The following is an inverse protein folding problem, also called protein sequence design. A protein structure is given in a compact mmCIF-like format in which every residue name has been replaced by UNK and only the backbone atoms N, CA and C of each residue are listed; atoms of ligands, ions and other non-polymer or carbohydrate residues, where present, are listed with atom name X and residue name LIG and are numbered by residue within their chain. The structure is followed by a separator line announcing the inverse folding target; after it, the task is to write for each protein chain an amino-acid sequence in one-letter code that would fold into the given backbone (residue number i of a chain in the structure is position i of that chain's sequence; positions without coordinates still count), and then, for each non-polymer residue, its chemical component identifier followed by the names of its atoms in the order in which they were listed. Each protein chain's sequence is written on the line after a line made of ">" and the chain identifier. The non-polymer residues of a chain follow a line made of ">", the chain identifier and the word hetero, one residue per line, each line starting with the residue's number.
data_IF_158084123964
#
_entry.id   IF_158084123964
#
_cell.length_a   1.000
_cell.length_b   1.000
_cell.length_c   1.000
_cell.angle_alpha   90.00
_cell.angle_beta   90.00
_cell.angle_gamma   90.00
#
_symmetry.space_group_name_H-M   'P 1'
#
loop_
_entity.id
_entity.type
_entity.pdbx_description
1 polymer ?
#
# COMPACT_ATOMS: atom_id res chain seq x y z
N UNK A 1 12.78 -6.29 -4.58
CA UNK A 1 11.51 -5.84 -3.59
C UNK A 1 11.38 -6.79 -2.55
N UNK A 2 10.39 -8.00 -2.95
CA UNK A 2 10.11 -8.83 -1.97
C UNK A 2 11.11 -9.12 -1.09
N UNK A 3 12.43 -9.45 -1.17
CA UNK A 3 13.35 -9.65 -0.35
C UNK A 3 13.72 -8.72 0.59
N UNK A 4 13.47 -7.31 -0.09
CA UNK A 4 13.69 -6.57 0.98
C UNK A 4 12.67 -6.36 1.97
N UNK A 5 11.33 -6.29 1.31
CA UNK A 5 10.01 -6.23 2.68
C UNK A 5 10.29 -7.43 3.25
N UNK A 6 10.18 -8.34 3.28
CA UNK A 6 10.82 -10.10 4.35
C UNK A 6 11.72 -9.85 5.07
N UNK A 7 12.84 -8.87 4.53
CA UNK A 7 14.11 -8.85 5.46
C UNK A 7 13.22 -7.29 6.71
N UNK A 8 12.65 -6.35 6.12
CA UNK A 8 11.80 -5.57 7.04
C UNK A 8 10.96 -6.12 8.08
N UNK A 9 9.80 -7.02 7.86
CA UNK A 9 9.00 -7.53 8.41
C UNK A 9 9.58 -8.59 9.55
N UNK A 10 10.78 -9.13 9.24
CA UNK A 10 12.02 -10.11 10.56
C UNK A 10 12.54 -8.47 10.90
N UNK A 11 12.88 -7.96 10.66
CA UNK A 11 13.58 -6.84 11.33
C UNK A 11 12.83 -5.93 12.61
N UNK A 12 11.11 -6.23 11.74
CA UNK A 12 10.01 -5.40 12.97
C UNK A 12 10.02 -6.71 13.73
N UNK A 13 9.76 -7.87 13.50
CA UNK A 13 9.77 -9.04 14.51
C UNK A 13 10.55 -8.88 15.27
N UNK A 14 11.87 -8.72 15.10
CA UNK A 14 13.15 -8.89 15.79
C UNK A 14 13.30 -7.70 16.56
N UNK A 15 12.83 -6.31 16.28
CA UNK A 15 12.44 -5.02 17.09
C UNK A 15 11.15 -5.41 18.55
N UNK A 16 10.38 -5.99 18.18
CA UNK A 16 9.34 -6.12 18.82
C UNK A 16 9.51 -7.44 20.10
N UNK A 17 10.73 -8.49 19.80
CA UNK A 17 10.62 -9.38 20.56
C UNK A 17 12.19 -8.72 21.85
N UNK A 18 12.64 -8.12 21.19
CA UNK A 18 14.03 -7.16 21.83
C UNK A 18 13.13 -6.04 22.91
N UNK A 19 12.30 -5.27 22.49
CA UNK A 19 11.33 -4.96 23.48
C UNK A 19 10.29 -5.59 24.62
N UNK A 20 10.28 -6.85 24.47
CA UNK A 20 9.48 -8.10 25.12
C UNK A 20 10.22 -7.92 25.71
N UNK A 21 11.57 -8.73 25.79
CA UNK A 21 13.12 -9.26 26.73
C UNK A 21 13.48 -7.73 27.75
N UNK A 22 13.08 -6.80 26.99
CA UNK A 22 13.84 -5.92 27.68
C UNK A 22 12.84 -5.26 28.87
N UNK A 23 11.13 -5.95 28.72
CA UNK A 23 10.03 -5.51 29.45
C UNK A 23 9.84 -4.45 29.37
N UNK A 24 9.92 -3.84 28.06
CA UNK A 24 9.50 -2.33 27.99
C UNK A 24 8.08 -2.68 26.91
N UNK A 25 7.79 -3.64 26.73
CA UNK A 25 6.50 -4.14 26.54
C UNK A 25 5.76 -5.70 27.16
N UNK A 26 4.91 -5.86 27.55
CA UNK A 26 4.78 -6.77 27.96
C UNK A 26 4.33 -8.18 26.58
N UNK A 27 4.63 -9.04 27.16
CA UNK A 27 4.38 -10.38 26.40
C UNK A 27 2.95 -10.87 26.26
N UNK A 28 1.98 -10.76 26.83
CA UNK A 28 0.76 -10.60 26.68
C UNK A 28 0.16 -9.88 27.34
N UNK A 29 0.09 -8.89 26.41
CA UNK A 29 -0.96 -7.47 26.75
C UNK A 29 -2.41 -7.87 26.84
N UNK A 30 -3.37 -7.18 27.78
CA UNK A 30 -4.64 -7.31 27.38
C UNK A 30 -4.78 -6.26 25.98
N UNK A 31 -5.84 -6.65 24.95
CA UNK A 31 -6.34 -6.39 23.98
C UNK A 31 -6.63 -4.60 24.14
N UNK A 32 -7.25 -4.25 25.60
CA UNK A 32 -7.64 -2.78 26.00
C UNK A 32 -5.88 -1.87 26.26
N UNK A 33 -5.20 -2.48 27.09
CA UNK A 33 -3.66 -1.83 26.85
C UNK A 33 -3.11 -1.13 26.00
N UNK A 34 -2.11 -0.45 26.56
CA UNK A 34 -1.43 0.58 25.47
C UNK A 34 0.04 -0.44 24.73
N UNK A 35 -0.10 -1.67 25.03
CA UNK A 35 0.87 -2.59 24.46
C UNK A 35 -0.05 -3.02 23.87
N UNK A 36 -1.28 -3.77 23.89
CA UNK A 36 -1.96 -4.24 22.69
C UNK A 36 -2.30 -3.82 21.69
N UNK A 37 -3.34 -2.54 22.15
CA UNK A 37 -3.02 -1.39 21.26
C UNK A 37 -1.81 -1.27 19.83
N UNK A 38 -1.11 -1.06 20.52
CA UNK A 38 0.08 -0.91 20.11
C UNK A 38 0.43 -2.08 19.02
N UNK A 39 0.48 -3.49 19.89
CA UNK A 39 0.66 -4.45 18.93
C UNK A 39 -0.07 -4.91 17.97
N UNK A 40 -1.44 -4.55 18.36
CA UNK A 40 -2.39 -4.97 17.03
C UNK A 40 -2.50 -3.62 16.42
N UNK A 41 -1.91 -2.26 16.55
CA UNK A 41 -1.17 -1.49 15.51
C UNK A 41 -0.24 -2.05 14.19
N UNK A 42 0.95 -2.92 14.88
CA UNK A 42 2.22 -3.40 14.32
C UNK A 42 1.86 -4.81 13.71
N UNK A 43 1.22 -5.15 14.07
CA UNK A 43 0.47 -6.44 13.23
C UNK A 43 -0.18 -6.23 12.11
N UNK A 44 -1.45 -5.28 12.18
CA UNK A 44 -2.00 -4.82 11.15
C UNK A 44 -1.20 -3.93 9.90
N UNK A 45 -0.12 -3.34 10.53
CA UNK A 45 0.57 -2.67 9.39
C UNK A 45 1.78 -3.54 8.69
N UNK A 46 1.98 -4.67 9.36
CA UNK A 46 2.90 -5.95 8.61
C UNK A 46 2.07 -6.69 7.53
N UNK A 47 0.96 -7.28 8.25
CA UNK A 47 -0.05 -7.53 7.46
C UNK A 47 -0.73 -6.64 5.59
N UNK A 48 -0.55 -5.33 6.29
CA UNK A 48 -0.61 -4.32 4.68
C UNK A 48 0.73 -4.21 4.31
N UNK A 49 1.63 -4.25 4.47
CA UNK A 49 3.17 -4.54 4.27
C UNK A 49 3.24 -5.88 3.38
N UNK A 50 3.04 -6.81 3.61
CA UNK A 50 2.57 -8.13 2.80
C UNK A 50 1.50 -8.27 1.58
N UNK A 51 0.09 -7.59 1.79
CA UNK A 51 -0.50 -7.52 0.53
C UNK A 51 -0.37 -6.61 -0.15
N UNK A 52 0.11 -5.41 -0.03
CA UNK A 52 1.00 -4.28 -0.98
C UNK A 52 2.32 -5.35 -1.87
N UNK A 53 2.67 -6.29 -0.68
CA UNK A 53 4.29 -6.86 -1.79
C UNK A 53 3.10 -7.68 -2.95
N UNK A 54 2.34 -8.72 -2.06
CA UNK A 54 1.89 -9.50 -3.06
C UNK A 54 0.93 -8.66 -4.25
N UNK A 55 -0.22 -7.77 -4.09
CA UNK A 55 -0.21 -7.03 -5.23
C UNK A 55 0.60 -6.58 -6.33
N UNK A 56 1.98 -5.95 -5.91
CA UNK A 56 2.93 -5.73 -6.34
C UNK A 56 3.63 -6.91 -7.20
N UNK A 57 3.63 -7.95 -6.84
CA UNK A 57 3.73 -9.41 -7.32
C UNK A 57 3.07 -9.56 -8.57
N UNK A 58 1.74 -9.63 -8.12
CA UNK A 58 0.85 -9.79 -9.15
C UNK A 58 1.00 -8.97 -10.52
N UNK A 59 0.81 -7.40 -9.94
CA UNK A 59 0.65 -6.32 -10.70
C UNK A 59 2.13 -6.85 -12.14
N UNK A 60 3.16 -7.02 -11.44
CA UNK A 60 4.53 -7.58 -12.02
C UNK A 60 4.51 -8.13 -13.32
N UNK A 61 4.01 -9.67 -12.58
CA UNK A 61 2.79 -11.14 -13.73
C UNK A 61 2.64 -10.53 -14.26
N UNK A 62 1.35 -10.08 -14.30
CA UNK A 62 0.58 -9.21 -15.19
C UNK A 62 1.48 -8.51 -16.08
N UNK A 63 2.11 -7.30 -15.93
CA UNK A 63 2.61 -6.77 -17.03
C UNK A 63 3.58 -7.30 -17.66
N UNK A 64 4.38 -8.18 -17.09
CA UNK A 64 5.36 -9.35 -17.84
C UNK A 64 4.48 -10.23 -19.30
N UNK A 65 3.25 -10.72 -18.53
CA UNK A 65 2.39 -11.59 -19.69
C UNK A 65 1.58 -10.04 -20.38
N UNK A 66 2.19 -9.26 -20.48
CA UNK A 66 1.33 -8.12 -21.48
C UNK A 66 -0.74 -7.90 -20.95
N UNK A 67 -1.09 -8.19 -19.71
CA UNK A 67 -2.46 -7.89 -19.33
C UNK A 67 -2.47 -6.97 -18.53
N UNK A 68 -1.68 -6.32 -17.86
CA UNK A 68 -1.44 -5.12 -16.70
C UNK A 68 -0.89 -3.97 -17.72
N UNK A 69 -1.37 -2.43 -17.20
CA UNK A 69 -0.22 -1.57 -17.30
C UNK A 69 0.40 -0.92 -16.68
N UNK A 70 1.22 -0.69 -16.84
CA UNK A 70 2.39 -0.08 -16.09
C UNK A 70 2.01 0.85 -14.83
N UNK A 71 1.35 1.46 -14.64
CA UNK A 71 0.91 2.51 -13.88
C UNK A 71 0.16 1.59 -12.95
N UNK A 72 -0.89 0.09 -13.35
CA UNK A 72 -0.87 -0.52 -12.15
C UNK A 72 0.55 -1.46 -11.30
N UNK A 73 1.46 -1.40 -12.20
CA UNK A 73 2.99 -1.69 -11.41
C UNK A 73 3.61 -0.38 -10.64
N UNK A 74 2.85 0.60 -11.20
CA UNK A 74 4.02 1.84 -10.32
C UNK A 74 3.11 2.13 -8.80
N UNK A 75 1.70 2.10 -9.13
CA UNK A 75 1.15 2.46 -8.17
C UNK A 75 0.71 1.07 -7.08
N UNK A 76 0.94 -0.12 -7.30
CA UNK A 76 1.50 -1.26 -6.31
C UNK A 76 2.77 -0.83 -5.51
N UNK A 77 3.77 -0.65 -6.36
CA UNK A 77 5.49 0.08 -5.67
C UNK A 77 4.95 0.76 -4.79
N UNK A 78 4.22 2.29 -4.76
CA UNK A 78 4.61 3.36 -4.24
C UNK A 78 3.21 3.02 -3.11
N UNK A 79 2.33 2.15 -3.02
CA UNK A 79 1.80 1.40 -1.94
C UNK A 79 2.70 0.47 -0.84
N UNK A 80 3.57 -0.18 -1.68
CA UNK A 80 4.38 -1.19 -0.72
C UNK A 80 5.59 0.36 0.10
N UNK A 81 5.94 1.18 -0.84
CA UNK A 81 6.51 2.30 -0.06
C UNK A 81 5.99 2.92 1.02
N UNK A 82 4.56 3.45 0.74
CA UNK A 82 3.86 3.65 1.42
C UNK A 82 3.44 2.90 3.49
N UNK A 83 3.32 1.52 2.74
CA UNK A 83 2.67 0.54 3.67
C UNK A 83 4.25 -0.01 4.85
N UNK A 84 5.26 0.22 3.76
CA UNK A 84 6.77 0.00 4.60
C UNK A 84 6.33 1.69 5.62
N UNK A 85 6.42 2.75 4.89
CA UNK A 85 6.68 3.98 6.27
C UNK A 85 5.58 3.38 7.45
N UNK A 86 4.38 3.29 7.19
CA UNK A 86 3.55 3.17 8.54
C UNK A 86 4.08 2.00 9.25
N UNK A 87 4.43 1.26 8.79
CA UNK A 87 5.25 -0.49 9.38
C UNK A 87 6.75 0.49 10.33
N UNK A 88 7.69 1.20 9.83
CA UNK A 88 8.48 1.71 10.73
C UNK A 88 8.30 2.88 11.33
N UNK A 89 6.87 3.68 11.16
CA UNK A 89 6.16 4.19 12.25
C UNK A 89 5.70 3.72 13.42
N UNK A 90 4.76 2.61 12.90
CA UNK A 90 4.32 1.79 14.15
C UNK A 90 5.64 1.12 15.04
N UNK A 91 6.44 0.70 14.11
CA UNK A 91 7.50 0.48 15.83
C UNK A 91 8.25 1.22 16.27
N UNK A 92 8.24 2.30 15.76
CA UNK A 92 9.41 3.49 16.25
C UNK A 92 8.50 4.21 17.55
N UNK A 93 7.06 3.56 18.30
CA UNK A 93 6.34 4.11 18.78
C UNK A 93 7.02 3.82 20.32
N UNK A 94 7.33 2.27 20.35
CA UNK A 94 7.86 1.78 21.42
C UNK A 94 9.61 1.00 21.63
N UNK A 95 10.21 1.57 20.35
CA UNK A 95 11.43 0.83 20.05
C UNK A 95 12.35 2.15 20.14
N UNK A 96 13.61 1.54 20.65
CA UNK A 96 14.51 2.75 21.64
C UNK A 96 15.61 3.39 19.71
N UNK A 97 15.78 3.51 19.65
CA UNK A 97 16.12 4.52 18.27
C UNK A 97 17.48 4.21 18.20
N UNK A 98 18.23 3.81 19.33
CA UNK A 98 19.96 3.66 19.11
C UNK A 98 19.75 2.02 19.39
N UNK A 99 18.97 1.02 19.52
CA UNK A 99 19.13 -0.26 19.83
C UNK A 99 19.22 -0.70 18.11
N UNK A 100 19.88 -1.83 17.99
CA UNK A 100 20.50 -2.23 16.94
C UNK A 100 19.28 -3.38 15.76
N UNK A 101 18.90 -3.41 16.85
CA UNK A 101 17.12 -3.89 15.50
C UNK A 101 16.31 -2.67 15.17
N UNK A 102 16.79 -1.56 15.50
CA UNK A 102 16.05 -0.15 15.04
C UNK A 102 16.78 0.18 13.95
N UNK A 103 17.53 0.37 14.06
CA UNK A 103 19.09 0.57 12.90
C UNK A 103 18.72 -0.42 11.59
N UNK A 104 18.95 -1.88 12.13
CA UNK A 104 18.57 -2.75 11.28
C UNK A 104 17.30 -2.73 10.33
N UNK A 105 15.80 -2.45 11.50
CA UNK A 105 14.47 -1.88 10.85
C UNK A 105 14.97 -1.10 9.64
N UNK A 106 15.39 0.02 10.31
CA UNK A 106 15.42 1.15 9.32
C UNK A 106 16.06 1.26 7.90
N UNK A 107 17.40 0.43 8.24
CA UNK A 107 17.65 -0.18 7.14
C UNK A 107 17.30 -0.80 6.30
N UNK A 108 16.68 -1.77 6.48
CA UNK A 108 15.22 -2.73 5.65
C UNK A 108 14.51 -1.81 5.32
N UNK A 109 13.72 -1.02 5.86
CA UNK A 109 12.75 -0.07 5.22
C UNK A 109 13.11 0.67 4.33
N UNK A 110 14.58 1.50 4.37
CA UNK A 110 15.38 2.27 3.56
C UNK A 110 15.84 1.23 2.22
N UNK A 111 15.78 0.61 2.12
CA UNK A 111 16.29 -0.69 1.11
C UNK A 111 14.89 -0.58 0.42
N UNK A 112 13.75 -1.13 0.74
CA UNK A 112 12.39 -1.22 0.32
C UNK A 112 12.07 -0.09 -0.33
N UNK A 113 12.48 1.19 0.39
CA UNK A 113 11.90 2.73 -0.45
C UNK A 113 12.94 2.58 -1.66
N UNK A 114 14.16 2.42 -1.69
CA UNK A 114 14.90 2.72 -2.71
C UNK A 114 14.60 1.68 -3.74
N UNK A 115 14.36 0.49 -3.90
CA UNK A 115 13.87 -0.56 -4.81
C UNK A 115 12.94 -0.63 -5.51
N UNK A 116 11.80 0.21 -4.67
CA UNK A 116 10.52 0.92 -5.06
C UNK A 116 10.59 2.03 -5.76
N UNK A 117 11.58 2.96 -5.59
CA UNK A 117 11.70 4.28 -6.56
C UNK A 117 11.73 3.81 -7.66
N UNK A 118 13.35 2.63 -7.46
CA UNK A 118 14.01 2.25 -8.33
C UNK A 118 13.02 1.78 -9.56
N UNK A 119 12.49 1.21 -9.58
CA UNK A 119 11.07 -0.08 -9.97
C UNK A 119 10.16 1.26 -10.50
N UNK A 120 9.77 2.34 -9.60
CA UNK A 120 9.20 3.22 -10.33
C UNK A 120 9.76 4.30 -11.96
N UNK A 121 10.99 4.56 -11.42
CA UNK A 121 11.92 5.23 -12.30
C UNK A 121 12.07 4.51 -13.53
N UNK A 122 12.01 2.79 -13.48
CA UNK A 122 12.25 1.92 -14.52
C UNK A 122 10.95 1.83 -15.65
N UNK A 123 10.06 2.01 -14.80
CA UNK A 123 8.53 1.71 -15.30
C UNK A 123 8.44 2.73 -15.95
N UNK A 124 8.79 3.93 -15.18
CA UNK A 124 8.08 5.05 -16.32
C UNK A 124 8.98 5.28 -17.41
N UNK A 125 10.18 5.40 -17.16
CA UNK A 125 11.47 5.04 -18.26
C UNK A 125 11.09 4.17 -19.66
N UNK A 126 10.42 2.89 -19.45
CA UNK A 126 9.77 1.32 -20.44
C UNK A 126 8.96 2.65 -21.06
N UNK A 127 7.71 3.23 -20.47
CA UNK A 127 6.28 3.41 -20.93
C UNK A 127 6.71 4.93 -22.14
N UNK A 128 8.14 5.63 -21.84
CA UNK A 128 8.59 6.55 -22.51
C UNK A 128 8.71 6.35 -23.50
N UNK A 129 9.80 5.59 -23.71
CA UNK A 129 10.77 4.75 -24.81
C UNK A 129 9.50 4.14 -25.52
N UNK A 130 8.38 3.49 -25.15
CA UNK A 130 7.53 2.95 -25.89
C UNK A 130 6.33 3.91 -26.73
N UNK A 131 6.29 5.24 -26.14
CA UNK A 131 5.21 6.19 -26.46
C UNK A 131 6.36 6.59 -27.96
N UNK A 132 7.46 7.18 -27.12
CA UNK A 132 8.64 7.86 -28.53
C UNK A 132 8.39 6.75 -29.84
N UNK A 133 8.66 5.41 -29.69
CA UNK A 133 8.55 4.51 -30.97
C UNK A 133 7.17 4.53 -31.19
N UNK A 134 6.48 4.44 -30.95
CA UNK A 134 4.84 4.81 -31.55
C UNK A 134 4.79 5.72 -32.39
N UNK A 135 5.08 7.43 -31.11
CA UNK A 135 4.98 8.46 -32.33
C UNK A 135 6.36 8.10 -33.66
N UNK A 136 7.42 7.85 -33.44
CA UNK A 136 8.08 7.75 -34.35
C UNK A 136 7.88 6.95 -35.74
N UNK A 137 6.79 5.90 -35.70
CA UNK A 137 6.12 5.01 -36.46
C UNK A 137 5.11 5.67 -37.02
N UNK A 138 4.41 5.99 -35.98
CA UNK A 138 2.78 6.65 -37.02
C UNK A 138 3.37 7.76 -37.64
N UNK A 139 4.13 8.78 -37.50
CA UNK A 139 4.79 9.60 -38.27
C UNK A 139 5.51 9.36 -39.76
N UNK A 140 5.68 8.37 -40.00
CA UNK A 140 6.06 7.44 -41.33
C UNK A 140 5.11 6.94 -42.06
N UNK A 141 3.32 6.98 -41.24
CA UNK A 141 2.75 6.01 -42.18
C UNK A 141 1.64 7.01 -42.41
N UNK A 142 1.11 8.19 -42.33
CA UNK A 142 -0.04 8.39 -42.31
C UNK A 142 -0.11 10.21 -42.85
N UNK A 143 -0.85 10.28 -43.76
CA UNK A 143 -1.24 12.25 -44.37
C UNK A 143 -2.03 13.09 -43.49
N UNK A 144 -1.99 14.04 -43.70
CA UNK A 144 -1.96 15.11 -42.51
C UNK A 144 -3.51 15.01 -41.51
N UNK A 145 -5.00 14.73 -42.50
CA UNK A 145 -5.90 14.49 -42.41
C UNK A 145 -6.12 13.37 -41.32
N UNK A 146 -5.92 12.02 -42.14
CA UNK A 146 -6.09 10.86 -40.76
C UNK A 146 -5.01 10.93 -39.87
N UNK A 147 -3.84 11.80 -40.08
CA UNK A 147 -2.90 11.79 -38.49
C UNK A 147 -4.09 12.57 -37.42
N UNK A 148 -4.43 13.95 -37.58
CA UNK A 148 -5.46 14.81 -37.06
C UNK A 148 -6.90 14.23 -36.54
N UNK A 149 -7.36 12.86 -37.71
CA UNK A 149 -8.61 12.54 -37.10
C UNK A 149 -8.18 11.65 -36.04
N UNK A 150 -6.89 10.62 -36.37
CA UNK A 150 -6.57 9.96 -35.52
C UNK A 150 -6.27 10.13 -33.88
N UNK A 151 -5.31 11.20 -34.53
CA UNK A 151 -5.08 12.01 -32.36
C UNK A 151 -6.07 12.46 -32.19
N UNK A 152 -7.19 12.75 -32.46
CA UNK A 152 -8.41 13.63 -32.05
C UNK A 152 -9.16 12.43 -31.52
N UNK A 153 -9.34 11.39 -32.07
CA UNK A 153 -10.00 10.11 -31.76
C UNK A 153 -9.70 9.35 -30.84
N UNK A 154 -8.08 9.45 -30.41
CA UNK A 154 -6.98 9.01 -29.20
C UNK A 154 -7.19 9.76 -27.94
N UNK A 155 -7.31 11.25 -28.38
CA UNK A 155 -7.29 12.10 -26.77
C UNK A 155 -9.06 11.89 -26.22
N UNK A 156 -9.76 11.70 -27.25
CA UNK A 156 -11.76 10.99 -26.66
C UNK A 156 -11.42 9.76 -26.03
N UNK A 157 -10.71 8.95 -26.91
CA UNK A 157 -10.56 8.12 -26.07
C UNK A 157 -9.83 7.89 -24.64
N UNK A 158 -8.96 8.56 -24.69
CA UNK A 158 -8.83 8.19 -23.23
C UNK A 158 -8.75 9.26 -22.14
N UNK A 159 -9.27 10.76 -22.58
CA UNK A 159 -10.70 11.09 -21.79
C UNK A 159 -11.51 10.09 -20.80
N UNK A 160 -12.57 9.19 -21.78
CA UNK A 160 -13.02 8.54 -21.01
C UNK A 160 -12.54 7.37 -20.72
N UNK A 161 -11.35 6.93 -20.66
CA UNK A 161 -10.91 6.02 -19.63
C UNK A 161 -9.96 6.41 -18.66
N UNK A 162 -10.06 8.05 -18.73
CA UNK A 162 -9.60 8.64 -17.16
C UNK A 162 -10.82 8.85 -16.64
N UNK A 163 -12.22 8.86 -17.07
CA UNK A 163 -13.36 9.48 -16.12
C UNK A 163 -13.68 8.20 -15.84
N UNK A 164 -13.92 6.86 -16.34
CA UNK A 164 -14.18 5.34 -15.76
C UNK A 164 -13.30 5.21 -14.59
N UNK A 165 -11.74 5.25 -14.79
CA UNK A 165 -10.75 4.84 -13.82
C UNK A 165 -11.04 5.96 -12.60
N UNK A 166 -10.98 7.27 -12.62
CA UNK A 166 -11.34 8.00 -11.53
C UNK A 166 -12.46 7.73 -11.13
N UNK A 167 -13.83 7.09 -11.53
CA UNK A 167 -14.87 6.52 -10.72
C UNK A 167 -14.71 5.15 -10.24
N UNK A 168 -14.01 4.43 -10.29
CA UNK A 168 -13.33 3.04 -9.99
C UNK A 168 -12.72 3.26 -8.69
N UNK A 169 -11.52 4.01 -8.99
CA UNK A 169 -10.91 4.44 -7.87
C UNK A 169 -11.63 4.95 -6.64
N UNK A 170 -12.81 5.94 -6.74
CA UNK A 170 -13.70 6.11 -5.88
C UNK A 170 -14.50 5.51 -5.16
N UNK A 171 -15.07 4.57 -5.89
CA UNK A 171 -15.52 3.48 -5.42
C UNK A 171 -14.81 2.66 -4.90
N UNK A 172 -13.65 2.07 -4.75
CA UNK A 172 -12.66 0.99 -4.21
C UNK A 172 -12.57 2.01 -2.82
N UNK A 173 -12.06 3.93 -3.16
CA UNK A 173 -11.95 4.33 -1.63
C UNK A 173 -13.04 4.52 -0.90
N UNK A 174 -14.45 4.54 -1.42
CA UNK A 174 -15.75 4.17 -0.60
C UNK A 174 -16.13 3.10 0.20
N UNK A 175 -15.65 1.80 -0.43
CA UNK A 175 -15.40 0.66 -0.20
C UNK A 175 -14.14 0.20 1.02
N UNK A 176 -13.14 1.06 0.82
CA UNK A 176 -12.31 1.28 2.24
C UNK A 176 -12.95 1.31 3.16
N UNK A 177 -13.83 3.13 3.27
CA UNK A 177 -14.13 3.39 4.55
C UNK A 177 -15.18 2.68 5.51
N UNK A 178 -16.54 2.44 4.00
CA UNK A 178 -17.70 1.34 4.67
C UNK A 178 -17.13 0.00 5.30
N UNK A 179 -15.84 -0.41 5.12
CA UNK A 179 -15.41 -1.48 5.39
C UNK A 179 -14.55 -1.24 6.40
N UNK A 180 -14.08 -0.05 6.94
CA UNK A 180 -13.46 0.37 8.17
C UNK A 180 -14.11 0.63 9.31
N UNK A 181 -15.50 1.19 8.39
CA UNK A 181 -16.66 1.50 9.67
C UNK A 181 -17.44 0.63 10.50
N UNK A 182 -17.69 -0.78 9.65
CA UNK A 182 -18.21 -1.77 10.24
C UNK A 182 -17.13 -2.68 10.97
N UNK A 183 -16.22 -2.30 10.94
CA UNK A 183 -15.98 -3.26 12.09
C UNK A 183 -15.03 -2.64 13.32
N UNK A 184 -15.88 -1.34 13.68
CA UNK A 184 -16.48 -1.21 14.85
C UNK A 184 -17.55 -1.84 15.58
N UNK A 185 -17.87 -2.34 16.63
CA UNK A 185 -18.70 -3.44 17.08
C UNK A 185 -19.77 -2.65 17.55
N UNK A 186 -20.93 -2.77 16.87
CA UNK A 186 -21.96 -2.33 17.60
C UNK A 186 -22.38 -3.27 18.90
N UNK A 187 -22.24 -2.20 19.94
CA UNK A 187 -23.19 -2.69 21.54
C UNK A 187 -24.73 -2.18 20.73
N UNK A 188 -25.34 -3.35 20.47
CA UNK A 188 -26.65 -3.22 20.80
C UNK A 188 -26.70 -3.92 22.16
N UNK A 189 -26.91 -3.37 23.39
CA UNK A 189 -27.67 -3.80 24.64
C UNK A 189 -29.15 -3.32 24.34
N UNK A 190 -30.28 -4.00 23.36
CA UNK A 190 -31.61 -3.33 24.27
C UNK A 190 -31.81 -4.82 25.59
N UNK A 191 -32.23 -4.28 26.56
CA UNK A 191 -32.78 -5.23 27.46
C UNK A 191 -33.42 -4.04 29.17
N UNK A 192 -34.59 -4.38 28.81
CA UNK A 192 -35.37 -3.94 29.88
C UNK A 192 -34.99 -4.27 30.94
N UNK A 193 -34.78 -3.54 32.17
CA UNK A 193 -34.95 -3.50 33.76
C UNK A 193 -36.28 -2.70 34.33
N UNK A 194 -37.27 -2.92 35.05
CA UNK A 194 -38.23 -2.47 35.43
C UNK A 194 -38.48 -1.86 36.65
N UNK A 195 -38.94 -0.36 36.90
CA UNK A 195 -39.38 -0.22 38.27
C UNK A 195 -38.73 -0.51 39.28
N UNK A 196 -38.26 0.90 39.86
CA UNK A 196 -39.27 1.55 41.19
C UNK A 196 -38.05 2.99 41.43
N UNK A 197 -39.21 4.10 41.41
CA UNK A 197 -39.28 4.70 42.22
C UNK A 197 -40.86 6.03 41.72
N UNK A 198 -41.90 5.48 42.34
CA UNK A 198 -42.55 6.78 43.44
C UNK A 198 -41.92 6.43 44.67
N UNK A 199 -41.65 8.07 45.26
CA UNK A 199 -42.23 8.20 46.07
C UNK A 199 -42.47 9.82 45.99
#
# INVERSE_FOLDING_TARGET
>A
IAAATSALVKAASSAQRELIDSGKVSRRPLTSSDDGQWSEGLISAARLVAAATHSLVESANSLVQGVSSEEKLVSSAKQVASSTAQLLVACKVKADPDADSTKRLQAAGNAVKRATDNLVRAAQQAIQQEEERSLVLNRRMVGGIAQEINARSEVLRKEKELEEARGRLTAIRQAKYKLKGEISPTNGEGDNYDSFNRI
#
